data_IF_678101277878
#
_entry.id   IF_678101277878
#
_cell.length_a   1.000
_cell.length_b   1.000
_cell.length_c   1.000
_cell.angle_alpha   90.00
_cell.angle_beta   90.00
_cell.angle_gamma   90.00
#
_symmetry.space_group_name_H-M   'P 1'
#
loop_
_entity.id
_entity.type
_entity.pdbx_description
1 polymer ?
#
# COMPACT_ATOMS: atom_id res chain seq x y z
N UNK A 1 8.56 0.62 10.97
CA UNK A 1 7.82 1.42 9.91
C UNK A 1 6.70 2.32 10.56
N UNK A 2 5.37 1.24 10.49
CA UNK A 2 4.00 1.39 9.90
C UNK A 2 3.66 2.83 11.14
N UNK A 3 4.41 2.50 12.07
CA UNK A 3 3.93 3.85 13.38
C UNK A 3 4.39 5.50 12.81
N UNK A 4 5.52 5.35 12.14
CA UNK A 4 6.04 7.02 11.88
C UNK A 4 4.87 7.24 10.61
N UNK A 5 4.97 6.28 9.15
CA UNK A 5 3.89 6.59 8.51
C UNK A 5 2.82 6.96 8.90
N UNK A 6 2.28 6.28 10.08
CA UNK A 6 0.74 6.65 10.10
C UNK A 6 0.55 7.86 10.99
N UNK A 7 1.98 8.35 11.80
CA UNK A 7 1.93 9.47 12.66
C UNK A 7 2.45 10.75 11.50
N UNK A 8 2.72 10.57 10.37
CA UNK A 8 3.16 11.34 9.64
C UNK A 8 2.17 12.00 8.92
N UNK A 9 1.01 11.13 8.05
CA UNK A 9 -0.20 10.94 7.42
C UNK A 9 -1.05 11.62 8.62
N UNK A 10 -1.19 11.29 9.31
CA UNK A 10 -2.19 12.15 10.19
C UNK A 10 -2.12 13.46 11.00
N UNK A 11 -0.62 13.78 11.31
CA UNK A 11 -0.24 15.17 11.01
C UNK A 11 -0.24 16.08 10.01
N UNK A 12 -0.11 15.40 8.61
CA UNK A 12 -0.72 16.20 7.57
C UNK A 12 -2.00 16.34 7.25
N UNK A 13 -2.93 15.27 7.52
CA UNK A 13 -4.36 15.38 7.71
C UNK A 13 -4.71 16.73 8.48
N UNK A 14 -4.28 16.47 9.78
CA UNK A 14 -4.20 17.65 10.49
C UNK A 14 -3.90 19.25 10.41
N UNK A 15 -3.44 19.19 9.21
CA UNK A 15 -2.91 20.65 8.51
C UNK A 15 -3.84 21.01 7.77
N UNK A 16 -4.41 19.72 6.70
CA UNK A 16 -5.45 20.14 5.28
C UNK A 16 -7.10 20.33 6.55
N UNK A 17 -7.21 19.44 7.25
CA UNK A 17 -8.54 19.62 8.03
C UNK A 17 -8.51 20.89 9.29
N UNK A 18 -9.68 21.61 8.93
CA UNK A 18 -9.56 22.43 10.01
C UNK A 18 -10.50 21.97 11.71
N UNK A 19 -11.29 20.90 10.97
CA UNK A 19 -11.70 19.88 11.87
C UNK A 19 -10.89 18.66 11.93
N UNK A 20 -10.20 18.09 13.27
CA UNK A 20 -9.44 16.93 13.59
C UNK A 20 -10.50 15.45 13.49
N UNK A 21 -11.80 15.51 14.17
CA UNK A 21 -12.65 14.47 14.00
C UNK A 21 -12.40 14.39 12.47
N UNK A 22 -12.79 15.19 11.55
CA UNK A 22 -13.61 15.09 10.28
C UNK A 22 -12.06 14.37 9.47
N UNK A 23 -10.33 14.92 9.88
CA UNK A 23 -9.28 14.13 9.30
C UNK A 23 -9.09 12.75 9.82
N UNK A 24 -9.74 12.40 11.31
CA UNK A 24 -9.86 10.50 12.02
C UNK A 24 -10.66 10.30 11.13
N UNK A 25 -11.74 10.68 10.91
CA UNK A 25 -12.98 9.79 10.15
C UNK A 25 -12.61 9.57 8.82
N UNK A 26 -11.72 11.02 7.52
CA UNK A 26 -11.17 10.30 6.80
C UNK A 26 -10.05 9.39 6.74
N UNK A 27 -9.04 9.29 7.48
CA UNK A 27 -8.08 8.32 8.04
C UNK A 27 -8.39 6.87 7.97
N UNK A 28 -9.70 6.71 9.10
CA UNK A 28 -9.73 5.25 9.35
C UNK A 28 -11.09 4.90 8.39
N UNK A 29 -11.82 5.26 7.72
CA UNK A 29 -13.03 5.65 6.78
C UNK A 29 -12.31 5.02 5.56
N UNK A 30 -11.40 5.96 5.26
CA UNK A 30 -11.06 5.90 3.64
C UNK A 30 -9.56 5.48 3.25
N UNK A 31 -8.53 5.70 4.49
CA UNK A 31 -7.10 5.20 4.24
C UNK A 31 -7.27 3.98 4.85
N UNK A 32 -7.63 3.07 5.64
CA UNK A 32 -7.75 2.21 5.65
C UNK A 32 -8.89 1.31 5.92
N UNK A 33 -10.30 1.77 5.98
CA UNK A 33 -11.23 1.12 5.49
C UNK A 33 -11.39 0.75 4.37
N UNK A 34 -11.40 1.48 3.10
CA UNK A 34 -11.60 1.68 2.09
C UNK A 34 -10.09 1.05 1.31
N UNK A 35 -8.84 1.46 1.71
CA UNK A 35 -7.95 0.77 1.27
C UNK A 35 -7.57 -0.81 1.38
N UNK A 36 -8.19 -1.19 2.28
CA UNK A 36 -8.14 -2.06 3.35
C UNK A 36 -9.11 -3.35 2.26
N UNK A 37 -10.32 -2.56 2.04
CA UNK A 37 -11.20 -2.98 1.37
C UNK A 37 -10.70 -3.61 -0.34
N UNK A 38 -9.93 -2.30 -0.87
CA UNK A 38 -9.98 -2.99 -2.23
C UNK A 38 -8.63 -3.48 -2.10
N UNK A 39 -7.58 -3.38 -1.39
CA UNK A 39 -6.52 -4.05 -0.65
C UNK A 39 -7.08 -5.93 -1.21
N UNK A 40 -8.35 -6.13 -0.18
CA UNK A 40 -8.79 -7.65 0.01
C UNK A 40 -9.35 -8.00 -1.76
N UNK A 41 -10.41 -7.06 -1.90
CA UNK A 41 -10.36 -7.51 -3.32
C UNK A 41 -9.02 -7.92 -4.32
N UNK A 42 -8.17 -6.98 -4.50
CA UNK A 42 -7.28 -7.21 -5.43
C UNK A 42 -6.20 -8.63 -4.94
N UNK A 43 -5.99 -8.48 -3.86
CA UNK A 43 -5.55 -9.62 -2.82
C UNK A 43 -6.20 -10.93 -3.59
N UNK A 44 -7.36 -11.21 -3.29
CA UNK A 44 -8.94 -12.16 -3.52
C UNK A 44 -8.46 -12.22 -5.42
N UNK A 45 -8.36 -11.71 -6.05
CA UNK A 45 -8.00 -12.04 -7.73
C UNK A 45 -6.60 -12.21 -7.76
N UNK A 46 -5.67 -11.80 -7.42
CA UNK A 46 -3.91 -11.98 -7.15
C UNK A 46 -3.63 -13.38 -6.97
N UNK A 47 -4.61 -13.52 -5.74
CA UNK A 47 -3.80 -14.86 -4.81
C UNK A 47 -5.27 -16.03 -5.49
N UNK A 48 -5.76 -15.51 -6.61
CA UNK A 48 -6.56 -17.20 -7.29
C UNK A 48 -5.93 -18.06 -8.04
N UNK A 49 -6.35 -18.13 -9.42
CA UNK A 49 -5.95 -19.32 -9.91
C UNK A 49 -4.49 -19.27 -10.75
N UNK A 50 -4.34 -17.56 -11.00
CA UNK A 50 -2.97 -17.34 -11.39
C UNK A 50 -2.36 -17.01 -10.58
N UNK A 51 -1.68 -17.38 -9.10
CA UNK A 51 -0.99 -16.61 -8.03
C UNK A 51 0.34 -16.93 -8.23
N UNK A 52 0.86 -18.10 -9.15
CA UNK A 52 2.12 -18.43 -9.46
C UNK A 52 2.40 -17.92 -11.00
N UNK A 53 1.93 -17.30 -11.36
CA UNK A 53 1.92 -16.44 -12.38
C UNK A 53 2.45 -15.40 -12.23
N UNK A 54 2.01 -14.22 -11.47
CA UNK A 54 1.64 -13.10 -10.90
C UNK A 54 3.50 -13.78 -10.06
N UNK A 55 3.35 -14.64 -9.01
CA UNK A 55 4.90 -14.47 -8.82
C UNK A 55 6.32 -14.98 -9.31
N UNK A 56 5.73 -15.37 -10.75
CA UNK A 56 7.25 -15.41 -11.49
C UNK A 56 7.34 -14.13 -12.04
N UNK A 57 6.32 -13.62 -12.22
CA UNK A 57 6.67 -11.83 -13.16
C UNK A 57 7.21 -11.32 -12.35
N UNK A 58 6.67 -11.08 -10.90
CA UNK A 58 7.63 -10.58 -9.53
C UNK A 58 8.96 -10.90 -9.41
N UNK A 59 9.61 -12.38 -9.30
CA UNK A 59 10.45 -12.65 -9.14
C UNK A 59 11.59 -12.30 -10.19
N UNK A 60 11.24 -12.32 -11.98
CA UNK A 60 11.62 -12.12 -12.62
C UNK A 60 12.35 -10.48 -12.85
N UNK A 61 11.17 -9.84 -12.50
CA UNK A 61 11.66 -8.53 -12.47
C UNK A 61 12.51 -8.43 -10.99
N UNK A 62 12.49 -9.19 -10.08
CA UNK A 62 13.76 -8.60 -9.07
C UNK A 62 14.38 -9.08 -9.33
N UNK A 63 15.13 -10.25 -10.00
CA UNK A 63 16.36 -10.77 -10.87
C UNK A 63 16.77 -9.68 -11.79
N UNK A 64 15.94 -9.34 -12.63
CA UNK A 64 16.56 -7.90 -13.44
C UNK A 64 16.84 -6.54 -12.72
N UNK A 65 16.13 -6.51 -11.73
CA UNK A 65 16.62 -5.34 -11.18
C UNK A 65 17.98 -5.76 -10.05
N UNK A 66 18.17 -6.86 -9.76
CA UNK A 66 19.53 -7.22 -9.14
C UNK A 66 20.64 -7.46 -9.87
N UNK A 67 20.23 -7.18 -11.32
CA UNK A 67 21.31 -7.80 -12.63
C UNK A 67 21.92 -6.54 -12.84
N UNK A 68 20.79 -5.60 -12.82
CA UNK A 68 21.25 -4.21 -13.48
C UNK A 68 22.10 -3.28 -12.34
N UNK A 69 21.59 -3.62 -11.38
CA UNK A 69 22.02 -3.15 -9.80
C UNK A 69 23.71 -3.81 -9.90
N UNK A 70 24.21 -5.26 -10.28
CA UNK A 70 25.13 -5.73 -9.97
C UNK A 70 25.88 -5.48 -11.22
N UNK A 71 25.59 -4.83 -12.39
CA UNK A 71 26.18 -4.45 -13.59
C UNK A 71 26.70 -2.80 -13.55
N UNK A 72 26.12 -2.00 -12.54
CA UNK A 72 26.56 -1.02 -12.71
C UNK A 72 27.64 -0.44 -11.63
#
# INVERSE_FOLDING_TARGET
>A
SFGLYHSAVIIYLYSLYKNKQLAQQFMFGVAYGLGGFVGALIAGWAYGEYLFLYSSVLSAFALFSLYKHRLG
#
